data_IF_341309950824
#
_entry.id   IF_341309950824
#
_cell.length_a   1.000
_cell.length_b   1.000
_cell.length_c   1.000
_cell.angle_alpha   90.00
_cell.angle_beta   90.00
_cell.angle_gamma   90.00
#
_symmetry.space_group_name_H-M   'P 1'
#
loop_
_entity.id
_entity.type
_entity.pdbx_description
1 polymer ?
#
# COMPACT_ATOMS: atom_id res chain seq x y z
N UNK A 1 48.50 9.01 17.93
CA UNK A 1 48.62 8.79 18.91
C UNK A 1 47.09 8.11 18.65
N UNK A 2 46.90 7.15 18.69
CA UNK A 2 45.39 6.21 18.17
C UNK A 2 45.30 5.90 19.24
N UNK A 3 43.68 6.56 19.60
CA UNK A 3 43.05 6.02 20.52
C UNK A 3 42.72 4.84 20.65
N UNK A 4 43.21 3.50 21.51
CA UNK A 4 42.71 2.45 21.48
C UNK A 4 40.90 2.83 21.94
N UNK A 5 40.22 2.50 20.78
CA UNK A 5 38.61 2.44 21.17
C UNK A 5 38.19 1.08 22.02
N UNK A 6 37.73 1.39 23.11
CA UNK A 6 37.25 0.63 24.41
C UNK A 6 36.39 -0.34 23.15
N UNK A 7 36.51 -2.05 23.49
CA UNK A 7 35.54 -2.52 23.02
C UNK A 7 34.42 -2.93 23.96
N UNK A 8 33.10 -3.12 23.82
CA UNK A 8 32.14 -3.84 24.50
C UNK A 8 31.65 -5.15 23.83
N UNK A 9 30.86 -5.76 24.74
CA UNK A 9 30.14 -6.67 24.43
C UNK A 9 28.85 -6.24 24.33
N UNK A 10 28.10 -6.63 23.20
CA UNK A 10 26.47 -6.36 23.35
C UNK A 10 25.92 -7.44 22.69
N UNK A 11 24.59 -7.47 22.87
CA UNK A 11 23.62 -8.49 22.62
C UNK A 11 22.85 -7.71 20.88
N UNK A 12 22.75 -8.63 19.61
CA UNK A 12 21.72 -7.94 18.73
C UNK A 12 21.60 -9.27 18.33
N UNK A 13 20.02 -9.30 18.03
CA UNK A 13 19.18 -10.36 17.84
C UNK A 13 19.29 -11.56 18.38
N UNK A 14 19.94 -11.58 19.62
CA UNK A 14 20.10 -12.61 20.45
C UNK A 14 21.40 -13.20 20.41
N UNK A 15 22.18 -12.31 19.42
CA UNK A 15 24.15 -12.83 19.84
C UNK A 15 24.52 -11.73 19.96
N UNK A 16 25.42 -12.61 20.36
CA UNK A 16 26.33 -11.90 21.39
C UNK A 16 27.89 -11.04 20.59
N UNK A 17 28.00 -9.78 20.26
CA UNK A 17 28.72 -9.16 19.52
C UNK A 17 29.99 -8.51 20.27
N UNK A 18 30.86 -7.77 19.91
CA UNK A 18 32.00 -6.76 20.04
C UNK A 18 31.78 -6.15 18.90
N UNK A 19 31.67 -4.69 20.25
CA UNK A 19 32.01 -3.66 18.97
C UNK A 19 32.72 -2.17 19.54
N UNK A 20 32.77 -1.32 19.11
CA UNK A 20 33.82 -0.39 19.76
C UNK A 20 32.74 0.38 20.72
N UNK A 21 33.05 0.98 22.00
CA UNK A 21 32.03 1.86 22.79
C UNK A 21 31.71 3.39 22.07
N UNK A 22 31.99 3.63 20.81
CA UNK A 22 31.36 5.02 19.77
C UNK A 22 31.44 3.68 18.42
N UNK A 23 30.14 3.72 17.98
CA UNK A 23 30.30 2.95 16.80
C UNK A 23 29.20 3.41 15.98
N UNK A 24 28.52 2.94 15.22
CA UNK A 24 27.46 3.27 13.81
C UNK A 24 26.72 1.98 13.56
N UNK A 25 25.59 2.16 13.45
CA UNK A 25 23.72 1.04 13.16
C UNK A 25 24.37 0.22 12.18
N UNK A 26 25.17 1.16 10.97
CA UNK A 26 25.94 0.58 9.53
C UNK A 26 26.85 -0.63 10.47
N UNK A 27 28.27 -0.21 11.19
CA UNK A 27 29.18 -1.30 11.89
C UNK A 27 28.47 -2.07 12.88
N UNK A 28 27.50 -2.37 13.05
CA UNK A 28 26.94 -3.36 14.44
C UNK A 28 26.27 -4.15 13.28
N UNK A 29 25.55 -3.64 12.33
CA UNK A 29 24.92 -4.76 11.07
C UNK A 29 26.25 -5.27 10.86
N UNK A 30 27.44 -5.15 10.37
CA UNK A 30 27.90 -5.31 9.88
C UNK A 30 28.76 -6.82 10.45
N UNK A 31 29.12 -6.25 11.20
CA UNK A 31 29.44 -7.28 12.61
C UNK A 31 28.83 -8.47 12.81
N UNK A 32 27.61 -7.78 13.24
CA UNK A 32 26.42 -8.99 13.42
C UNK A 32 26.05 -10.04 12.23
N UNK A 33 26.54 -9.53 11.12
CA UNK A 33 26.15 -10.13 9.59
C UNK A 33 24.83 -10.12 9.08
N UNK A 34 24.33 -9.00 9.29
CA UNK A 34 23.28 -8.33 8.89
C UNK A 34 22.75 -7.46 7.68
N UNK A 35 22.07 -7.65 7.25
CA UNK A 35 22.13 -7.08 5.85
C UNK A 35 21.57 -5.63 5.76
N UNK A 36 21.88 -4.86 4.94
CA UNK A 36 21.37 -3.29 5.22
C UNK A 36 19.82 -3.42 5.15
N UNK A 37 18.93 -4.10 5.13
CA UNK A 37 17.71 -4.16 4.91
C UNK A 37 16.84 -4.52 6.70
N UNK A 38 18.12 -4.72 7.70
CA UNK A 38 17.72 -5.07 8.74
C UNK A 38 18.09 -3.13 9.66
N UNK A 39 16.67 -3.24 10.97
CA UNK A 39 16.76 -2.18 11.77
C UNK A 39 17.05 -2.52 13.17
N UNK A 40 17.68 -1.86 13.38
CA UNK A 40 17.77 -2.19 14.80
C UNK A 40 17.03 -1.27 15.92
N UNK A 41 16.72 -1.90 17.54
CA UNK A 41 16.02 -1.13 17.84
C UNK A 41 16.56 -1.33 19.20
N UNK A 42 17.27 -0.46 19.81
CA UNK A 42 17.29 -0.22 21.99
C UNK A 42 16.58 -0.78 22.46
N UNK A 43 16.75 -2.14 23.06
CA UNK A 43 15.97 -2.47 23.89
C UNK A 43 16.04 -1.95 25.33
N UNK A 44 15.34 -1.40 26.41
CA UNK A 44 15.21 -0.34 27.59
C UNK A 44 13.85 -0.49 27.99
N UNK A 45 14.09 -1.41 29.53
CA UNK A 45 12.81 -1.03 30.45
C UNK A 45 11.47 -1.80 29.71
N UNK A 46 11.70 -3.50 28.57
CA UNK A 46 10.87 -3.70 27.99
C UNK A 46 10.34 -2.85 27.05
N UNK A 47 10.88 -1.68 26.24
CA UNK A 47 10.70 -0.92 25.25
C UNK A 47 11.60 -0.71 24.47
N UNK A 48 10.92 -1.16 22.97
CA UNK A 48 12.33 -1.40 21.94
C UNK A 48 12.34 0.26 20.96
N UNK A 49 13.17 1.04 20.99
CA UNK A 49 13.64 2.38 20.44
C UNK A 49 14.63 2.24 19.49
N UNK A 50 13.78 2.51 17.85
CA UNK A 50 14.72 2.25 17.10
C UNK A 50 15.85 3.11 16.76
N UNK A 51 17.69 2.74 16.56
CA UNK A 51 17.71 3.84 16.43
C UNK A 51 18.84 3.86 15.11
N UNK A 52 19.59 5.05 14.32
CA UNK A 52 20.29 5.07 13.18
C UNK A 52 21.11 6.22 13.77
N UNK A 53 22.05 6.01 12.64
CA UNK A 53 23.63 6.77 12.70
C UNK A 53 24.43 6.35 13.44
N UNK A 54 25.52 7.19 14.32
CA UNK A 54 26.31 7.12 14.86
C UNK A 54 25.75 6.97 16.78
N UNK A 55 26.25 6.04 17.46
CA UNK A 55 25.79 5.72 18.51
C UNK A 55 26.74 5.18 19.83
N UNK A 56 26.65 6.06 21.09
CA UNK A 56 27.52 5.40 21.80
C UNK A 56 26.62 4.06 22.48
N UNK A 57 27.98 2.90 22.82
CA UNK A 57 27.12 1.78 23.40
C UNK A 57 27.93 1.17 24.63
N UNK A 58 26.88 0.27 25.42
CA UNK A 58 27.63 0.30 26.44
C UNK A 58 27.74 -1.47 26.78
N UNK A 59 28.40 -2.51 27.75
CA UNK A 59 28.45 -3.58 27.71
C UNK A 59 27.26 -4.11 28.37
N UNK A 60 26.53 -5.34 27.87
CA UNK A 60 25.64 -5.96 27.94
C UNK A 60 24.41 -5.05 27.66
N UNK A 61 24.85 -3.85 26.61
CA UNK A 61 23.27 -3.73 26.01
C UNK A 61 22.80 -4.28 25.32
N UNK A 62 21.27 -4.28 24.93
CA UNK A 62 20.32 -5.10 23.73
C UNK A 62 19.52 -4.40 22.97
N UNK A 63 19.73 -5.18 21.91
CA UNK A 63 19.52 -4.95 20.01
C UNK A 63 18.43 -5.61 20.21
N UNK A 64 17.25 -5.57 19.81
CA UNK A 64 16.68 -5.93 19.18
C UNK A 64 16.78 -5.61 17.15
N UNK A 65 16.13 -7.06 15.98
CA UNK A 65 16.56 -6.79 15.06
C UNK A 65 15.51 -7.17 14.46
N UNK A 66 14.55 -6.28 13.94
CA UNK A 66 14.08 -6.31 13.32
C UNK A 66 14.23 -6.10 11.28
N UNK A 67 12.80 -6.48 10.05
CA UNK A 67 13.83 -5.96 9.07
C UNK A 67 13.50 -4.67 9.37
N UNK A 68 13.83 -3.95 8.39
CA UNK A 68 13.16 -2.74 7.55
C UNK A 68 12.04 -2.58 7.00
N UNK A 69 10.69 -2.69 7.80
CA UNK A 69 9.20 -2.42 7.34
C UNK A 69 9.54 -1.00 7.58
N UNK A 70 9.28 -0.21 6.31
CA UNK A 70 9.11 1.05 6.30
C UNK A 70 7.23 1.23 6.87
N UNK A 71 7.19 1.48 8.03
CA UNK A 71 5.69 1.87 8.85
C UNK A 71 5.29 2.97 7.75
N UNK A 72 4.65 3.07 6.41
CA UNK A 72 3.46 3.32 5.60
C UNK A 72 4.15 3.90 5.30
N UNK A 73 5.85 3.65 5.13
CA UNK A 73 6.01 5.25 3.70
C UNK A 73 5.38 4.42 2.54
N UNK A 74 4.54 5.45 2.14
CA UNK A 74 4.33 5.33 0.67
C UNK A 74 5.19 5.73 0.08
N UNK A 75 5.79 4.25 -1.28
CA UNK A 75 6.75 5.16 -2.59
C UNK A 75 6.08 6.27 -3.11
N UNK A 76 6.45 7.25 -2.25
CA UNK A 76 5.45 8.63 -3.19
C UNK A 76 5.68 9.20 -4.18
N UNK A 77 7.26 8.53 -4.66
CA UNK A 77 7.77 9.25 -5.67
C UNK A 77 6.73 8.11 -6.73
N UNK A 78 7.03 6.57 -6.28
CA UNK A 78 6.64 5.96 -7.21
C UNK A 78 5.23 5.92 -7.70
N UNK A 79 4.30 6.47 -6.80
CA UNK A 79 2.71 6.80 -6.41
C UNK A 79 2.84 7.97 -7.58
N UNK A 80 3.44 9.02 -7.44
CA UNK A 80 3.44 10.71 -8.38
C UNK A 80 3.78 10.53 -9.74
N UNK A 81 4.77 9.69 -10.07
CA UNK A 81 4.70 9.00 -11.18
C UNK A 81 3.72 8.21 -12.19
N UNK A 82 2.99 7.46 -11.07
CA UNK A 82 1.72 6.68 -12.04
C UNK A 82 0.62 7.88 -11.80
N UNK A 83 0.21 8.66 -10.74
CA UNK A 83 -0.90 9.79 -11.11
C UNK A 83 -0.69 10.73 -12.21
N UNK A 84 0.85 11.07 -12.47
CA UNK A 84 1.27 11.92 -13.39
C UNK A 84 0.83 11.37 -14.83
N UNK A 85 1.00 9.82 -15.22
CA UNK A 85 0.82 8.85 -15.85
C UNK A 85 -0.56 9.32 -16.30
N UNK A 86 -0.98 8.92 -15.04
CA UNK A 86 -3.07 8.66 -15.61
C UNK A 86 -3.37 9.93 -15.88
N UNK A 87 -3.00 11.12 -15.30
CA UNK A 87 -4.02 12.41 -15.16
C UNK A 87 -3.47 12.87 -16.87
N UNK A 88 -2.83 12.26 -17.54
CA UNK A 88 -2.72 12.31 -19.33
C UNK A 88 -3.79 11.80 -19.89
N UNK A 89 -4.73 11.27 -19.22
CA UNK A 89 -5.98 10.14 -19.71
C UNK A 89 -6.85 10.77 -18.82
N UNK A 90 -7.09 10.95 -17.49
CA UNK A 90 -8.56 11.20 -16.91
C UNK A 90 -8.15 12.46 -16.05
N UNK A 91 -8.90 13.08 -15.85
CA UNK A 91 -8.95 14.44 -14.57
C UNK A 91 -9.14 13.57 -13.50
N UNK A 92 -8.26 14.11 -12.74
CA UNK A 92 -7.76 13.54 -11.29
C UNK A 92 -7.98 14.82 -10.21
N UNK A 93 -8.39 14.01 -9.11
CA UNK A 93 -8.30 14.93 -7.89
C UNK A 93 -7.25 14.27 -6.66
N UNK A 94 -6.19 14.57 -6.04
CA UNK A 94 -6.04 13.91 -4.61
C UNK A 94 -5.67 14.34 -3.12
N UNK A 95 -5.94 14.22 -2.51
CA UNK A 95 -5.81 14.76 -0.86
C UNK A 95 -3.91 14.83 -1.29
N UNK A 96 -3.47 15.94 -0.02
CA UNK A 96 -1.93 16.36 -0.07
C UNK A 96 -1.58 14.58 0.65
N UNK A 97 -1.85 13.73 1.36
CA UNK A 97 -1.51 12.49 1.57
C UNK A 97 -1.40 11.32 0.97
N UNK A 98 -1.74 11.86 -0.72
CA UNK A 98 -1.73 11.05 -1.57
C UNK A 98 -2.93 9.57 -0.63
N UNK A 99 -3.52 9.91 -0.13
CA UNK A 99 -4.27 8.38 0.20
C UNK A 99 -5.30 8.19 -0.42
N UNK A 100 -6.07 8.97 -0.99
CA UNK A 100 -7.26 8.72 -2.03
C UNK A 100 -6.80 9.53 -3.32
N UNK A 101 -7.45 8.96 -4.71
CA UNK A 101 -7.72 9.18 -6.09
C UNK A 101 -8.75 9.26 -6.31
N UNK A 102 -9.32 10.27 -7.13
CA UNK A 102 -10.63 10.45 -7.11
C UNK A 102 -10.63 10.86 -8.86
N UNK A 103 -11.43 10.50 -10.06
CA UNK A 103 -11.18 10.02 -11.18
C UNK A 103 -12.62 10.40 -11.49
N UNK A 104 -12.42 12.09 -12.11
CA UNK A 104 -14.11 12.15 -13.10
C UNK A 104 -14.46 12.24 -13.75
N UNK A 105 -15.53 11.21 -14.42
CA UNK A 105 -15.97 11.25 -15.15
C UNK A 105 -15.57 9.70 -16.15
N UNK A 106 -15.56 8.49 -14.92
CA UNK A 106 -14.81 7.55 -15.11
C UNK A 106 -15.31 6.89 -16.45
N UNK A 107 -15.35 6.29 -17.92
CA UNK A 107 -16.66 5.64 -18.94
C UNK A 107 -16.56 4.16 -18.35
N UNK A 108 -17.89 4.52 -18.24
CA UNK A 108 -18.54 3.00 -18.09
C UNK A 108 -19.63 2.25 -19.69
N UNK A 109 -19.25 0.88 -19.41
CA UNK A 109 -19.32 0.27 -20.46
C UNK A 109 -21.02 0.28 -21.26
N UNK A 110 -21.29 -0.38 -22.00
CA UNK A 110 -22.78 -0.02 -22.42
C UNK A 110 -23.46 -1.14 -21.28
N UNK A 111 -24.72 -0.92 -21.18
CA UNK A 111 -25.73 -1.78 -20.49
C UNK A 111 -25.72 -0.70 -18.94
N UNK A 112 -24.64 0.08 -18.26
CA UNK A 112 -25.38 0.96 -16.90
C UNK A 112 -26.40 1.55 -17.51
N UNK A 113 -26.68 2.49 -16.25
CA UNK A 113 -27.90 3.28 -16.31
C UNK A 113 -27.05 4.85 -16.98
N UNK A 114 -26.00 4.94 -16.36
CA UNK A 114 -25.14 5.84 -16.83
C UNK A 114 -23.74 5.59 -17.71
N UNK A 115 -23.37 6.65 -18.98
CA UNK A 115 -22.45 6.39 -19.87
C UNK A 115 -20.89 6.63 -18.73
N UNK A 116 -21.21 7.32 -17.93
CA UNK A 116 -19.91 7.80 -17.29
C UNK A 116 -20.18 7.54 -15.18
N UNK A 117 -18.98 7.45 -14.62
CA UNK A 117 -19.17 8.11 -12.87
C UNK A 117 -18.23 8.48 -12.56
N UNK A 118 -18.28 8.95 -11.21
CA UNK A 118 -16.82 9.53 -10.46
C UNK A 118 -16.56 8.07 -9.77
N UNK A 119 -15.00 7.91 -9.71
CA UNK A 119 -14.12 6.85 -8.92
C UNK A 119 -13.64 7.33 -8.05
N UNK A 120 -13.38 6.60 -7.00
CA UNK A 120 -12.72 7.14 -6.02
C UNK A 120 -12.16 5.77 -5.06
N UNK A 121 -10.72 5.83 -5.02
CA UNK A 121 -10.37 4.75 -4.13
C UNK A 121 -9.00 5.40 -3.40
N UNK A 122 -8.58 4.21 -2.45
CA UNK A 122 -7.66 4.08 -1.77
C UNK A 122 -6.03 3.65 -2.22
N UNK A 123 -5.25 4.95 -1.80
CA UNK A 123 -4.08 4.32 -2.47
C UNK A 123 -3.07 3.73 -1.56
N UNK A 124 -3.48 4.19 0.03
CA UNK A 124 -2.72 3.41 1.35
C UNK A 124 -2.06 2.38 1.46
N UNK A 125 -0.69 2.28 1.61
CA UNK A 125 0.11 1.06 1.11
C UNK A 125 0.26 0.40 -0.29
N UNK A 126 0.49 1.52 -1.25
CA UNK A 126 1.17 1.41 -2.85
C UNK A 126 2.38 1.50 -2.81
N UNK A 127 3.36 1.03 -3.24
CA UNK A 127 2.65 -0.39 -4.32
C UNK A 127 2.64 -1.48 -3.54
N UNK A 128 2.58 -1.62 -2.40
CA UNK A 128 2.80 -3.29 -1.70
C UNK A 128 1.45 -4.03 -1.70
N UNK A 129 0.74 -3.54 -1.36
CA UNK A 129 -0.87 -3.79 -1.87
C UNK A 129 -1.83 -3.28 -3.07
N UNK A 130 -2.44 -3.44 -3.48
CA UNK A 130 -3.52 -2.79 -4.97
C UNK A 130 -4.15 -1.87 -4.13
N UNK A 131 -4.50 -1.07 -5.05
CA UNK A 131 -5.32 0.40 -4.91
C UNK A 131 -6.58 -0.47 -4.18
N UNK A 132 -7.72 0.21 -3.48
CA UNK A 132 -8.83 -0.31 -3.25
C UNK A 132 -8.83 -1.61 -1.97
N UNK A 133 -7.71 -2.07 -1.97
CA UNK A 133 -7.61 -3.06 -1.07
C UNK A 133 -8.33 -3.03 0.10
N UNK A 134 -8.74 -2.22 0.57
CA UNK A 134 -8.85 -2.04 2.34
C UNK A 134 -10.63 -1.81 2.04
N UNK A 135 -10.50 -0.96 1.09
CA UNK A 135 -12.04 0.06 1.48
C UNK A 135 -12.63 0.34 0.14
N UNK A 136 -11.80 -1.40 -1.02
CA UNK A 136 -12.56 -0.82 -2.20
C UNK A 136 -12.69 0.14 -3.03
N UNK A 137 -13.49 0.23 -4.08
CA UNK A 137 -13.64 1.57 -5.03
C UNK A 137 -15.13 2.16 -4.81
N UNK A 138 -15.10 3.42 -4.06
CA UNK A 138 -16.12 3.68 -4.03
C UNK A 138 -16.85 4.61 -5.35
N UNK A 139 -18.15 4.60 -5.87
CA UNK A 139 -19.01 5.41 -6.93
C UNK A 139 -20.04 5.96 -6.58
N UNK A 140 -20.62 6.72 -7.26
CA UNK A 140 -21.75 7.49 -6.91
C UNK A 140 -23.08 6.50 -6.82
N UNK A 141 -23.84 6.73 -6.40
CA UNK A 141 -25.12 5.97 -5.13
C UNK A 141 -26.12 5.87 -6.60
N UNK A 142 -27.13 4.62 -6.99
CA UNK A 142 -27.97 3.91 -8.03
C UNK A 142 -27.26 3.77 -9.27
N UNK A 143 -25.87 2.94 -9.00
CA UNK A 143 -25.34 2.18 -10.46
C UNK A 143 -26.15 1.23 -10.62
N UNK A 144 -26.38 1.22 -11.89
CA UNK A 144 -27.67 -0.21 -12.19
C UNK A 144 -26.82 -0.70 -13.40
N UNK A 145 -26.94 -1.90 -13.74
CA UNK A 145 -26.59 -2.18 -15.33
C UNK A 145 -28.01 -3.55 -15.66
N UNK A 146 -28.41 -3.26 -16.51
CA UNK A 146 -29.20 -3.64 -16.95
C UNK A 146 -30.56 -3.72 -16.57
N UNK A 147 -30.56 -2.14 -15.68
CA UNK A 147 -31.83 -2.24 -14.39
C UNK A 147 -31.62 -3.07 -13.25
N UNK A 148 -30.59 -3.85 -13.81
CA UNK A 148 -30.35 -4.33 -12.26
C UNK A 148 -29.24 -4.10 -11.06
N UNK A 149 -29.49 -4.18 -9.61
CA UNK A 149 -28.46 -3.64 -8.82
C UNK A 149 -27.48 -5.08 -8.88
N UNK A 150 -26.15 -4.33 -8.91
CA UNK A 150 -25.11 -5.41 -8.89
C UNK A 150 -24.82 -6.01 -8.04
N UNK A 151 -24.18 -7.34 -7.97
CA UNK A 151 -23.83 -7.93 -7.01
C UNK A 151 -22.89 -7.29 -6.08
N UNK A 152 -21.96 -6.71 -6.24
CA UNK A 152 -20.31 -6.81 -5.61
C UNK A 152 -20.59 -4.88 -5.22
N UNK A 153 -22.06 -4.68 -4.90
CA UNK A 153 -22.39 -2.89 -5.23
C UNK A 153 -23.17 -2.51 -3.90
N UNK A 154 -22.59 -2.05 -2.86
CA UNK A 154 -22.99 -1.87 -1.54
C UNK A 154 -23.35 -0.44 -1.32
N UNK A 155 -24.51 0.14 -1.64
CA UNK A 155 -25.09 1.70 -1.29
C UNK A 155 -24.90 1.49 0.46
N UNK A 156 -25.23 0.67 1.37
CA UNK A 156 -25.14 0.65 2.62
C UNK A 156 -23.95 1.14 3.45
N UNK A 157 -23.23 0.57 2.62
CA UNK A 157 -21.62 1.10 2.94
C UNK A 157 -21.12 2.17 2.46
N UNK A 158 -22.04 3.03 2.55
CA UNK A 158 -21.72 4.50 2.54
C UNK A 158 -20.61 5.55 3.14
N UNK A 159 -20.00 6.07 2.12
CA UNK A 159 -19.07 7.51 3.06
C UNK A 159 -19.65 8.20 2.23
N UNK A 160 -19.82 9.16 3.58
CA UNK A 160 -19.89 10.48 2.85
C UNK A 160 -17.97 11.51 2.99
N UNK A 161 -18.03 11.66 1.54
CA UNK A 161 -16.66 12.41 1.62
C UNK A 161 -16.70 13.35 0.42
N UNK A 162 -16.25 14.34 0.12
CA UNK A 162 -16.50 15.38 -0.81
C UNK A 162 -17.96 16.46 -1.12
N UNK A 163 -18.33 15.85 0.42
CA UNK A 163 -19.54 16.34 0.69
C UNK A 163 -20.57 15.43 -0.46
N UNK A 164 -20.36 14.27 -0.88
CA UNK A 164 -21.38 13.41 -2.02
C UNK A 164 -21.29 12.30 -0.81
N UNK A 165 -22.14 11.66 -1.32
CA UNK A 165 -22.56 9.94 -0.78
C UNK A 165 -22.05 8.93 -1.76
N UNK A 166 -20.82 8.08 -1.30
CA UNK A 166 -20.31 6.94 -2.35
C UNK A 166 -20.88 5.58 -1.55
N UNK A 167 -21.25 5.32 -2.81
CA UNK A 167 -21.49 3.42 -2.65
C UNK A 167 -20.32 2.87 -2.75
N UNK A 168 -19.89 1.44 -1.99
CA UNK A 168 -18.85 0.68 -2.04
C UNK A 168 -18.98 -0.36 -2.90
N UNK A 169 -18.06 -0.60 -4.24
CA UNK A 169 -17.81 -1.51 -5.22
C UNK A 169 -16.93 -2.04 -4.20
N UNK A 170 -17.09 -3.44 -4.25
CA UNK A 170 -16.31 -4.64 -3.87
C UNK A 170 -15.12 -5.35 -4.99
N UNK A 171 -14.07 -4.81 -5.13
CA UNK A 171 -12.65 -5.12 -6.29
C UNK A 171 -12.79 -6.37 -5.78
N UNK A 172 -12.97 -7.77 -5.02
CA UNK A 172 -12.71 -8.50 -4.38
C UNK A 172 -11.13 -9.00 -4.03
N UNK A 173 -11.10 -10.03 -3.95
CA UNK A 173 -9.33 -10.29 -4.05
C UNK A 173 -8.36 -10.23 -5.59
N UNK A 174 -7.77 -9.38 -5.29
CA UNK A 174 -7.02 -9.11 -6.73
C UNK A 174 -5.34 -9.85 -6.43
N UNK A 175 -5.08 -10.27 -7.54
CA UNK A 175 -3.71 -11.16 -7.68
C UNK A 175 -2.40 -9.89 -8.09
N UNK A 176 -2.13 -9.19 -7.09
CA UNK A 176 -1.18 -8.17 -7.09
C UNK A 176 0.32 -8.67 -6.81
N UNK A 177 1.04 -8.36 -8.05
CA UNK A 177 2.11 -8.27 -7.83
C UNK A 177 2.93 -6.67 -7.68
N UNK A 178 3.56 -6.30 -6.37
CA UNK A 178 4.12 -4.59 -6.46
C UNK A 178 5.36 -4.30 -7.32
N UNK A 179 6.12 -5.04 -8.10
CA UNK A 179 7.36 -5.11 -8.91
C UNK A 179 6.54 -5.27 -10.26
N UNK A 180 5.09 -5.34 -10.58
CA UNK A 180 4.84 -5.55 -12.34
C UNK A 180 3.19 -4.41 -12.11
N UNK A 181 3.01 -4.85 -11.20
CA UNK A 181 1.33 -4.33 -11.30
C UNK A 181 1.53 -2.22 -11.21
N UNK A 182 0.32 -1.86 -11.70
CA UNK A 182 0.64 -0.43 -11.58
C UNK A 182 -0.86 0.01 -11.51
N UNK A 183 -1.28 1.18 -11.33
CA UNK A 183 -2.11 2.04 -11.61
C UNK A 183 -2.87 1.77 -12.55
N UNK A 184 -2.11 1.43 -13.92
CA UNK A 184 -2.95 1.10 -14.76
C UNK A 184 -3.82 -0.43 -15.13
N UNK A 185 -2.74 -1.28 -14.41
CA UNK A 185 -3.22 -2.67 -14.47
C UNK A 185 -4.85 -2.49 -13.06
N UNK A 186 -4.53 -1.78 -12.30
CA UNK A 186 -5.92 -1.56 -11.47
C UNK A 186 -6.79 -1.48 -12.30
N UNK A 187 -7.23 0.14 -13.01
CA UNK A 187 -7.89 0.17 -13.95
C UNK A 187 -8.45 -0.45 -15.52
N UNK A 188 -7.16 -0.86 -15.81
CA UNK A 188 -7.90 -2.19 -16.19
C UNK A 188 -8.42 -3.64 -16.06
N UNK A 189 -7.92 -4.11 -14.44
CA UNK A 189 -8.28 -4.88 -13.96
C UNK A 189 -10.22 -4.62 -13.05
N UNK A 190 -10.23 -3.25 -12.95
CA UNK A 190 -11.71 -2.30 -12.48
C UNK A 190 -12.35 -2.82 -13.76
N UNK A 191 -12.20 -2.12 -15.32
CA UNK A 191 -12.69 -2.21 -16.52
C UNK A 191 -13.35 -3.71 -17.23
N UNK A 192 -12.73 -4.96 -16.62
CA UNK A 192 -13.07 -5.93 -16.72
C UNK A 192 -14.37 -6.78 -15.65
N UNK A 193 -13.98 -5.66 -14.37
CA UNK A 193 -15.07 -6.07 -13.47
C UNK A 193 -16.28 -5.38 -13.53
N UNK A 194 -16.22 -4.18 -14.11
CA UNK A 194 -17.58 -3.66 -14.76
C UNK A 194 -18.25 -4.38 -16.30
N UNK A 195 -17.12 -4.93 -17.11
CA UNK A 195 -17.66 -5.11 -18.29
C UNK A 195 -18.45 -6.30 -18.25
N UNK A 196 -18.37 -7.29 -17.09
CA UNK A 196 -19.59 -8.20 -16.62
C UNK A 196 -20.06 -8.08 -15.23
N UNK A 197 -20.32 -7.21 -14.93
CA UNK A 197 -20.57 -6.78 -12.86
C UNK A 197 -22.16 -8.11 -12.68
N UNK A 198 -22.35 -8.74 -13.68
CA UNK A 198 -23.19 -10.21 -12.79
C UNK A 198 -22.75 -11.50 -13.11
N UNK A 199 -21.55 -11.58 -13.63
CA UNK A 199 -21.15 -13.10 -13.63
C UNK A 199 -21.83 -13.95 -14.42
N UNK A 200 -22.21 -13.12 -15.40
CA UNK A 200 -23.50 -14.48 -16.02
C UNK A 200 -22.77 -15.28 -17.12
N UNK A 201 -22.29 -16.47 -16.65
CA UNK A 201 -22.27 -17.39 -17.55
C UNK A 201 -22.86 -17.21 -18.78
N UNK A 202 -22.43 -17.02 -19.81
CA UNK A 202 -22.80 -17.45 -21.29
C UNK A 202 -23.30 -18.56 -21.51
N UNK A 203 -24.87 -19.14 -21.37
CA UNK A 203 -24.85 -20.06 -21.34
C UNK A 203 -24.61 -20.85 -23.06
N UNK A 204 -23.57 -21.45 -23.00
CA UNK A 204 -23.61 -21.73 -24.52
C UNK A 204 -24.59 -22.03 -25.13
N UNK A 205 -25.53 -21.43 -26.16
CA UNK A 205 -26.71 -21.42 -26.89
C UNK A 205 -26.74 -23.56 -27.03
N UNK A 206 -26.85 -24.58 -26.45
CA UNK A 206 -27.49 -25.72 -26.97
C UNK A 206 -28.32 -25.79 -27.99
N UNK A 207 -28.24 -24.81 -29.10
CA UNK A 207 -29.33 -24.94 -30.28
C UNK A 207 -29.47 -26.64 -30.32
N UNK A 208 -30.93 -27.13 -30.11
CA UNK A 208 -31.55 -28.00 -31.18
C UNK A 208 -32.90 -28.47 -30.08
#
# INVERSE_FOLDING_TARGET
>A
MEAQQELVTITVGGRKVMVPGQTSTAEIRTIAGLDRGHVLARTSDGMNRVVSGSLQVREGEAFAVGRSFTKGSMDDARLLDELERLSHFFDLETDDRLSWVLIYGYGLPEGYNRPQIDILFNTAGFPYIPPASIFGVYMERGLTYGGRRLPNYYEALTRRLFGREWAWFCTGHMAWDPQRDDLTTFLVTLDLMLADPLGERLEDGVNA
#
